data_IF_092960508252
#
_entry.id   IF_092960508252
#
_cell.length_a   1.000
_cell.length_b   1.000
_cell.length_c   1.000
_cell.angle_alpha   90.00
_cell.angle_beta   90.00
_cell.angle_gamma   90.00
#
_symmetry.space_group_name_H-M   'P 1'
#
loop_
_entity.id
_entity.type
_entity.pdbx_description
1 polymer ?
#
# COMPACT_ATOMS: atom_id res chain seq x y z
N UNK A 1 -7.77 16.57 -9.18
CA UNK A 1 -6.86 16.17 -8.16
C UNK A 1 -6.08 17.23 -7.91
N UNK A 2 -5.95 17.33 -6.59
CA UNK A 2 -5.32 18.34 -5.48
C UNK A 2 -3.71 18.43 -6.20
N UNK A 3 -3.40 19.85 -6.54
CA UNK A 3 -2.03 19.82 -6.88
C UNK A 3 -1.13 19.03 -5.60
N UNK A 4 -1.31 19.22 -4.52
CA UNK A 4 -0.51 18.60 -3.48
C UNK A 4 -0.82 17.01 -3.97
N UNK A 5 -1.39 16.31 -3.78
CA UNK A 5 -1.59 14.99 -4.08
C UNK A 5 -0.72 14.59 -5.17
N UNK A 6 -1.36 15.04 -6.54
CA UNK A 6 -0.44 14.72 -7.48
C UNK A 6 1.22 15.05 -7.58
N UNK A 7 2.01 15.99 -6.67
CA UNK A 7 3.14 16.37 -6.27
C UNK A 7 3.63 15.09 -5.62
N UNK A 8 3.08 14.57 -4.79
CA UNK A 8 3.22 13.62 -3.75
C UNK A 8 3.66 12.12 -4.51
N UNK A 9 2.31 12.09 -5.53
CA UNK A 9 2.74 10.84 -6.31
C UNK A 9 3.70 11.07 -7.22
N UNK A 10 3.59 12.02 -7.90
CA UNK A 10 4.77 12.25 -8.61
C UNK A 10 6.37 11.94 -8.69
N UNK A 11 6.45 12.55 -6.85
CA UNK A 11 7.59 12.72 -6.45
C UNK A 11 7.96 11.34 -5.87
N UNK A 12 6.91 10.49 -5.68
CA UNK A 12 7.20 9.26 -4.60
C UNK A 12 7.60 8.22 -6.00
N UNK A 13 7.01 8.33 -6.78
CA UNK A 13 7.35 7.28 -8.21
C UNK A 13 8.49 7.66 -8.59
N UNK A 14 8.90 9.06 -8.83
CA UNK A 14 10.11 9.25 -9.59
C UNK A 14 11.62 8.72 -8.21
N UNK A 15 11.09 8.89 -7.44
CA UNK A 15 11.99 8.37 -6.09
C UNK A 15 12.25 6.53 -5.93
N UNK A 16 11.13 6.11 -6.17
CA UNK A 16 10.98 4.39 -6.03
C UNK A 16 11.16 4.30 -7.44
N UNK A 17 11.01 4.61 -8.49
CA UNK A 17 10.79 3.73 -9.73
C UNK A 17 11.76 4.73 -10.89
N UNK A 18 12.68 5.85 -10.46
CA UNK A 18 13.48 6.43 -11.76
C UNK A 18 12.78 6.90 -12.49
N UNK A 19 11.78 7.13 -12.96
CA UNK A 19 10.60 7.77 -14.25
C UNK A 19 10.95 9.27 -13.53
N UNK A 20 10.80 9.98 -14.69
CA UNK A 20 11.26 11.25 -14.49
C UNK A 20 10.06 12.07 -14.60
N UNK A 21 9.23 12.95 -13.77
CA UNK A 21 8.23 13.76 -13.21
C UNK A 21 7.91 15.05 -13.67
N UNK A 22 6.84 15.63 -13.91
CA UNK A 22 6.78 16.97 -14.02
C UNK A 22 6.39 17.68 -12.30
N UNK A 23 6.85 18.55 -11.67
CA UNK A 23 6.33 19.16 -10.74
C UNK A 23 5.58 20.35 -11.10
N UNK A 24 4.42 20.34 -10.07
CA UNK A 24 4.00 21.60 -10.23
C UNK A 24 4.06 22.93 -9.14
N UNK A 25 4.62 24.01 -9.65
CA UNK A 25 5.09 25.14 -8.31
C UNK A 25 3.96 25.07 -7.68
N UNK A 26 4.16 24.93 -6.24
CA UNK A 26 3.26 24.85 -5.01
C UNK A 26 3.95 26.63 -3.76
N UNK A 27 3.60 26.88 -3.25
CA UNK A 27 3.56 27.60 -2.29
C UNK A 27 4.05 26.51 -0.83
N UNK A 28 4.66 27.24 -0.20
CA UNK A 28 5.53 27.31 1.10
C UNK A 28 4.40 25.95 1.95
N UNK A 29 3.37 26.71 2.26
CA UNK A 29 2.31 26.06 3.08
C UNK A 29 2.08 25.08 2.12
N UNK A 30 1.47 24.63 0.82
CA UNK A 30 1.22 23.73 0.38
C UNK A 30 2.73 22.22 0.54
N UNK A 31 3.57 23.18 0.39
CA UNK A 31 5.00 22.03 0.38
C UNK A 31 5.06 21.73 2.22
N UNK A 32 4.41 22.41 3.13
CA UNK A 32 4.58 21.46 4.65
C UNK A 32 3.25 20.57 4.61
N UNK A 33 1.97 20.68 3.72
CA UNK A 33 1.27 19.94 3.79
C UNK A 33 1.42 18.07 3.15
N UNK A 34 2.20 18.56 1.89
CA UNK A 34 3.03 17.22 1.21
C UNK A 34 3.63 16.63 2.07
N UNK A 35 4.92 17.81 3.01
CA UNK A 35 5.63 16.61 3.97
C UNK A 35 4.75 15.61 4.75
N UNK A 36 3.59 16.68 5.41
CA UNK A 36 3.01 15.70 6.68
C UNK A 36 2.24 14.64 6.23
N UNK A 37 1.39 14.73 4.56
CA UNK A 37 1.55 13.54 3.64
C UNK A 37 1.97 12.71 3.98
N UNK A 38 3.71 12.69 3.34
CA UNK A 38 4.15 12.26 3.34
C UNK A 38 4.75 11.28 4.46
N UNK A 39 4.76 11.82 5.88
CA UNK A 39 4.96 11.16 6.98
C UNK A 39 3.77 10.25 7.16
N UNK A 40 2.83 10.69 7.18
CA UNK A 40 1.58 9.74 7.54
C UNK A 40 1.35 8.51 6.50
N UNK A 41 1.76 8.85 5.15
CA UNK A 41 1.93 7.85 4.52
C UNK A 41 3.13 6.98 4.28
N UNK A 42 4.38 7.04 5.14
CA UNK A 42 5.14 6.37 5.60
C UNK A 42 6.41 6.33 4.73
N UNK A 43 6.33 7.53 3.55
CA UNK A 43 7.03 7.64 1.99
C UNK A 43 7.80 8.54 1.82
N UNK A 44 8.45 9.21 3.08
CA UNK A 44 9.62 10.58 3.12
C UNK A 44 10.73 9.65 2.01
N UNK A 45 11.47 9.15 2.57
CA UNK A 45 12.68 8.47 1.49
C UNK A 45 12.63 8.29 0.15
N UNK A 46 11.33 8.04 0.08
CA UNK A 46 10.83 8.30 -1.52
C UNK A 46 10.98 9.45 -2.16
N UNK A 47 9.82 10.04 -1.63
CA UNK A 47 9.85 11.90 -1.86
C UNK A 47 11.43 12.70 -1.74
N UNK A 48 11.91 11.95 -0.73
CA UNK A 48 13.28 13.00 -0.88
C UNK A 48 14.22 12.63 -1.68
N UNK A 49 14.01 11.15 -2.47
CA UNK A 49 14.84 10.84 -3.62
C UNK A 49 14.20 11.55 -5.00
N UNK A 50 12.81 11.89 -4.73
CA UNK A 50 12.17 12.47 -6.17
C UNK A 50 12.69 13.88 -5.84
N UNK A 51 12.66 14.57 -4.90
CA UNK A 51 13.29 16.38 -4.76
C UNK A 51 15.00 16.24 -4.80
N UNK A 52 15.56 15.31 -5.09
CA UNK A 52 16.89 15.65 -4.70
C UNK A 52 16.79 15.71 -6.88
N UNK A 53 16.21 15.25 -7.63
CA UNK A 53 16.49 14.94 -8.52
C UNK A 53 16.00 16.33 -9.18
N UNK A 54 14.83 16.89 -8.32
CA UNK A 54 14.66 18.33 -9.02
C UNK A 54 15.35 19.43 -7.80
N UNK A 55 16.49 19.22 -7.61
CA UNK A 55 17.21 20.48 -7.11
C UNK A 55 17.43 21.50 -7.74
N UNK A 56 18.07 21.20 -8.86
CA UNK A 56 18.43 22.75 -9.89
C UNK A 56 16.89 23.02 -10.43
N UNK A 57 16.26 22.42 -10.84
CA UNK A 57 15.29 22.86 -11.05
C UNK A 57 14.64 24.27 -11.07
N UNK A 58 14.47 25.20 -10.98
CA UNK A 58 14.10 26.48 -10.63
C UNK A 58 12.62 26.99 -10.77
N UNK A 59 11.88 25.81 -11.92
CA UNK A 59 10.35 25.78 -12.82
C UNK A 59 9.67 25.29 -11.16
N UNK A 60 10.20 24.43 -10.39
CA UNK A 60 9.37 22.98 -9.12
C UNK A 60 9.62 24.14 -8.19
N UNK A 61 9.91 25.83 -8.04
CA UNK A 61 10.24 26.49 -6.86
C UNK A 61 9.85 25.62 -5.61
N UNK A 62 11.03 24.36 -5.14
CA UNK A 62 11.31 24.06 -3.74
C UNK A 62 11.48 24.98 -3.05
N UNK A 63 10.95 25.11 -1.85
CA UNK A 63 11.81 26.46 -0.64
C UNK A 63 12.85 25.41 -0.18
N UNK A 64 14.19 25.71 -0.27
CA UNK A 64 15.27 25.06 0.93
C UNK A 64 14.75 24.39 2.03
N UNK A 65 13.70 25.24 2.44
CA UNK A 65 13.55 24.59 3.76
C UNK A 65 13.15 23.58 3.94
N UNK A 66 12.04 23.08 2.52
CA UNK A 66 11.73 22.14 2.46
C UNK A 66 12.18 20.87 2.46
N UNK A 67 13.72 21.24 1.37
CA UNK A 67 14.89 20.28 0.96
C UNK A 67 15.71 19.53 2.50
N UNK A 68 15.89 20.73 3.16
CA UNK A 68 16.35 20.13 4.41
C UNK A 68 15.20 19.62 5.40
N UNK A 69 14.12 19.90 5.54
CA UNK A 69 12.66 19.03 6.01
C UNK A 69 13.10 17.75 5.79
N UNK A 70 13.08 17.44 4.17
CA UNK A 70 13.00 15.75 3.82
C UNK A 70 14.32 15.17 3.98
N UNK A 71 15.49 15.87 3.67
CA UNK A 71 17.01 15.21 3.94
C UNK A 71 16.71 15.23 5.55
N UNK A 72 16.92 15.98 6.39
CA UNK A 72 16.70 15.45 8.19
C UNK A 72 15.71 14.36 8.58
N UNK A 73 14.58 13.53 8.06
CA UNK A 73 13.63 13.07 8.15
C UNK A 73 14.17 11.68 7.62
N UNK A 74 14.61 11.87 6.01
CA UNK A 74 15.06 10.64 5.70
C UNK A 74 16.43 10.05 6.18
N UNK A 75 17.20 11.04 6.46
CA UNK A 75 18.48 10.27 7.23
C UNK A 75 18.10 9.28 8.55
N UNK A 76 16.94 9.81 9.30
CA UNK A 76 16.69 9.06 10.69
C UNK A 76 15.30 7.66 10.40
N UNK A 77 15.34 7.06 9.32
CA UNK A 77 14.53 6.37 8.33
C UNK A 77 15.60 5.74 7.53
N UNK A 78 16.62 5.71 7.08
CA UNK A 78 17.56 5.17 5.64
C UNK A 78 17.67 3.62 5.95
N UNK A 79 17.86 3.56 7.43
CA UNK A 79 17.69 1.50 7.72
C UNK A 79 16.45 0.85 7.44
N UNK A 80 15.65 1.65 7.20
CA UNK A 80 14.50 0.72 7.38
C UNK A 80 13.64 0.52 5.76
N UNK A 81 14.38 0.60 4.73
CA UNK A 81 13.56 0.46 3.58
C UNK A 81 14.54 -1.15 3.33
N UNK A 82 14.82 -1.58 3.53
CA UNK A 82 14.67 -3.36 3.93
C UNK A 82 13.55 -3.17 3.60
N UNK A 83 13.29 -4.40 2.87
CA UNK A 83 12.19 -5.29 2.51
C UNK A 83 12.21 -6.74 3.38
N UNK A 84 11.99 -6.52 4.31
CA UNK A 84 12.15 -7.45 5.26
C UNK A 84 10.91 -8.34 5.16
N UNK A 85 10.85 -8.85 3.94
CA UNK A 85 9.73 -9.98 4.11
C UNK A 85 10.42 -12.00 4.32
N UNK A 86 10.66 -11.60 5.65
CA UNK A 86 10.61 -12.91 5.94
C UNK A 86 9.47 -13.37 6.28
N UNK A 87 9.63 -14.88 5.82
CA UNK A 87 8.16 -15.81 5.48
C UNK A 87 7.62 -16.66 6.99
N UNK A 88 8.28 -16.10 7.92
CA UNK A 88 8.38 -16.60 8.97
C UNK A 88 6.73 -15.22 9.46
N UNK A 89 6.96 -14.58 8.28
CA UNK A 89 5.49 -12.98 8.91
C UNK A 89 4.53 -13.22 7.81
N UNK A 90 4.72 -14.64 7.03
CA UNK A 90 3.28 -15.11 6.76
C UNK A 90 2.39 -15.61 7.70
N UNK A 91 2.27 -14.72 9.15
CA UNK A 91 1.11 -15.53 9.84
C UNK A 91 -0.04 -15.72 9.62
N UNK A 92 -0.48 -16.57 9.94
CA UNK A 92 -2.08 -16.81 9.27
C UNK A 92 -2.98 -15.45 10.22
N UNK A 93 -2.53 -15.49 11.21
CA UNK A 93 -3.38 -14.15 11.93
C UNK A 93 -3.19 -13.03 10.70
N UNK A 94 -3.14 -12.82 9.78
CA UNK A 94 -3.22 -11.88 8.99
C UNK A 94 -4.21 -11.65 8.18
N UNK A 95 -5.16 -12.84 8.33
CA UNK A 95 -6.48 -12.84 7.68
C UNK A 95 -7.78 -12.86 9.05
N UNK A 96 -8.70 -12.38 8.72
CA UNK A 96 -10.00 -12.24 9.70
C UNK A 96 -10.50 -13.30 9.36
N UNK A 97 -10.61 -13.76 8.73
CA UNK A 97 -11.66 -15.08 8.49
C UNK A 97 -11.43 -16.33 8.49
N UNK A 98 -11.46 -16.84 9.57
CA UNK A 98 -11.19 -18.01 9.69
C UNK A 98 -11.05 -18.96 8.77
N UNK A 99 -11.70 -19.32 7.89
CA UNK A 99 -11.59 -20.50 6.79
C UNK A 99 -10.34 -19.96 6.02
N UNK A 100 -10.28 -18.52 5.72
CA UNK A 100 -9.33 -18.56 4.76
C UNK A 100 -7.89 -18.06 5.52
N UNK A 101 -7.95 -18.48 6.50
CA UNK A 101 -6.68 -18.54 7.57
C UNK A 101 -6.44 -19.86 7.83
N UNK A 102 -7.27 -20.90 7.70
CA UNK A 102 -7.20 -22.22 7.53
C UNK A 102 -6.48 -22.30 5.99
N UNK A 103 -7.34 -22.27 5.02
CA UNK A 103 -6.59 -22.25 3.58
C UNK A 103 -5.41 -21.42 3.18
N UNK A 104 -4.93 -19.97 4.12
CA UNK A 104 -3.48 -19.87 4.07
C UNK A 104 -2.44 -20.70 4.47
N UNK A 105 -2.57 -21.17 5.57
CA UNK A 105 -1.81 -22.33 6.72
C UNK A 105 -1.48 -23.34 5.27
N UNK A 106 -2.54 -24.25 4.44
CA UNK A 106 -2.62 -25.41 4.03
C UNK A 106 -1.88 -24.73 2.27
N UNK A 107 -2.15 -23.68 2.08
CA UNK A 107 -0.83 -23.06 1.10
C UNK A 107 0.20 -22.91 1.25
N UNK A 108 0.92 -22.42 2.39
CA UNK A 108 1.84 -22.30 2.91
C UNK A 108 2.76 -24.03 3.15
N UNK A 109 2.10 -24.90 3.90
CA UNK A 109 2.33 -26.17 3.99
C UNK A 109 2.80 -26.74 2.94
N UNK A 110 1.63 -26.82 2.02
CA UNK A 110 1.53 -27.31 0.58
C UNK A 110 3.11 -26.76 -0.29
N UNK A 111 3.05 -25.49 -0.19
CA UNK A 111 4.24 -25.34 -0.75
C UNK A 111 5.68 -25.32 -0.41
N UNK A 112 5.46 -25.32 1.06
CA UNK A 112 7.11 -25.46 1.54
C UNK A 112 7.68 -26.95 1.26
N UNK A 113 6.85 -28.05 1.56
CA UNK A 113 6.90 -29.33 1.04
C UNK A 113 6.56 -29.65 -0.47
N UNK A 114 6.62 -28.80 -1.51
CA UNK A 114 6.85 -28.48 -3.04
C UNK A 114 8.10 -28.97 -3.14
N UNK A 115 8.42 -30.06 -4.31
CA UNK A 115 9.72 -30.27 -4.90
C UNK A 115 9.98 -28.78 -5.68
N UNK A 116 8.92 -28.51 -6.16
CA UNK A 116 9.23 -26.77 -6.64
C UNK A 116 8.52 -25.90 -5.85
N UNK A 117 9.35 -25.51 -4.83
CA UNK A 117 8.71 -24.26 -3.62
C UNK A 117 9.57 -22.82 -4.25
N UNK A 118 8.75 -22.14 -4.47
CA UNK A 118 8.63 -20.64 -4.84
C UNK A 118 8.52 -20.01 -3.95
N UNK A 119 9.06 -19.40 -2.54
CA UNK A 119 9.43 -18.79 -1.91
C UNK A 119 9.14 -17.10 -2.49
N UNK A 120 9.22 -17.03 -3.48
CA UNK A 120 9.21 -15.41 -4.07
C UNK A 120 7.74 -15.42 -4.20
N UNK A 121 7.11 -16.48 -4.86
CA UNK A 121 5.79 -16.66 -4.95
C UNK A 121 4.75 -15.88 -3.02
N UNK A 122 5.13 -16.66 -2.65
CA UNK A 122 4.95 -16.83 -0.89
C UNK A 122 4.98 -15.23 -0.24
N UNK A 123 6.26 -14.45 -0.74
CA UNK A 123 6.63 -13.00 -0.45
C UNK A 123 5.50 -12.14 -1.24
N UNK A 124 5.59 -12.57 -2.75
CA UNK A 124 4.26 -11.73 -3.49
C UNK A 124 2.80 -12.20 -2.89
N UNK A 125 2.28 -13.17 -2.63
CA UNK A 125 1.16 -13.54 -1.76
C UNK A 125 1.19 -12.80 -0.42
N UNK A 126 2.20 -12.64 0.46
CA UNK A 126 2.37 -12.04 1.49
C UNK A 126 2.12 -11.06 1.78
N UNK A 127 2.63 -10.03 0.64
CA UNK A 127 2.38 -8.17 0.25
C UNK A 127 1.28 -8.10 0.01
N UNK A 128 0.40 -8.85 -0.69
CA UNK A 128 -0.56 -8.89 -1.14
C UNK A 128 -1.90 -8.80 0.14
N UNK A 129 -1.16 -9.72 0.75
CA UNK A 129 -2.41 -9.55 1.78
C UNK A 129 -2.04 -8.62 3.22
N UNK A 130 -1.26 -8.36 3.33
CA UNK A 130 -0.59 -7.16 3.88
C UNK A 130 -1.46 -6.21 3.94
N UNK A 131 -1.22 -5.10 2.38
CA UNK A 131 -1.92 -4.16 1.66
C UNK A 131 -3.57 -4.83 1.82
N UNK A 132 -3.65 -5.41 1.72
CA UNK A 132 -4.92 -5.96 1.82
C UNK A 132 -6.17 -5.72 3.28
N UNK A 133 -5.12 -6.19 4.42
CA UNK A 133 -5.09 -5.94 5.65
C UNK A 133 -5.07 -4.05 6.20
N UNK A 134 -4.31 -3.65 5.46
CA UNK A 134 -4.29 -2.40 5.62
C UNK A 134 -5.16 -1.49 5.17
N UNK A 135 -5.92 -1.89 4.26
CA UNK A 135 -6.72 -1.29 3.08
C UNK A 135 -8.07 -1.62 3.89
N UNK A 136 -8.52 -2.64 4.07
CA UNK A 136 -9.94 -2.92 5.19
C UNK A 136 -9.48 -1.92 6.48
N UNK A 137 -8.74 -1.82 6.97
CA UNK A 137 -8.25 -1.00 8.60
C UNK A 137 -8.31 0.67 7.79
N UNK A 138 -7.53 0.60 7.17
CA UNK A 138 -6.89 2.41 7.06
C UNK A 138 -7.62 2.77 5.61
N UNK A 139 -7.65 2.37 4.95
CA UNK A 139 -7.92 2.39 3.51
C UNK A 139 -6.78 2.29 2.54
N UNK A 140 -6.32 2.61 1.14
CA UNK A 140 -5.43 2.71 0.69
C UNK A 140 -4.36 3.38 1.06
N UNK A 141 -3.16 3.02 1.45
CA UNK A 141 -1.30 3.58 1.76
C UNK A 141 -0.93 3.22 0.60
N UNK A 142 -0.45 4.40 0.27
CA UNK A 142 0.51 4.87 -0.92
C UNK A 142 2.15 3.59 -0.44
N UNK A 143 2.39 4.02 0.47
CA UNK A 143 3.50 2.57 0.83
C UNK A 143 3.94 1.07 0.42
N UNK A 144 2.57 0.49 1.27
CA UNK A 144 2.29 -1.04 0.84
C UNK A 144 2.13 -0.80 -0.55
N UNK A 145 0.83 -0.11 -1.44
CA UNK A 145 1.20 -0.18 -3.13
C UNK A 145 2.79 -0.05 -3.63
N UNK A 146 3.47 0.69 -3.45
CA UNK A 146 4.92 1.07 -3.92
C UNK A 146 5.72 0.30 -3.62
N UNK A 147 5.54 -0.93 -2.68
CA UNK A 147 6.65 -1.52 -2.20
C UNK A 147 6.25 -2.99 -2.94
N UNK A 148 4.70 -3.03 -3.03
CA UNK A 148 4.72 -3.99 -3.85
C UNK A 148 4.90 -3.93 -5.29
N UNK A 149 5.27 -2.65 -5.86
CA UNK A 149 5.73 -2.04 -7.26
C UNK A 149 7.22 -2.27 -7.42
N UNK A 150 7.48 -2.07 -6.18
CA UNK A 150 9.49 -1.95 -6.17
C UNK A 150 9.24 -4.07 -6.41
N UNK A 151 8.51 -4.36 -5.81
CA UNK A 151 8.73 -6.24 -5.43
C UNK A 151 8.43 -6.62 -7.01
N UNK A 152 7.77 -6.27 -7.86
CA UNK A 152 7.33 -6.83 -9.17
C UNK A 152 8.44 -6.47 -9.82
N UNK A 153 9.14 -5.05 -9.67
CA UNK A 153 9.95 -4.77 -11.01
C UNK A 153 11.22 -5.47 -10.47
N UNK A 154 11.72 -5.66 -9.44
CA UNK A 154 12.77 -6.49 -9.39
C UNK A 154 12.98 -7.65 -8.83
N UNK A 155 11.74 -8.58 -8.30
CA UNK A 155 11.61 -9.97 -8.22
C UNK A 155 10.94 -10.57 -9.03
N UNK A 156 9.83 -9.84 -9.70
CA UNK A 156 8.80 -10.62 -10.66
C UNK A 156 9.36 -11.77 -11.85
N UNK A 157 10.03 -11.32 -12.18
CA UNK A 157 10.82 -12.83 -12.96
C UNK A 157 11.06 -13.80 -12.43
N UNK A 158 10.95 -13.59 -10.82
CA UNK A 158 11.56 -15.14 -10.27
C UNK A 158 10.03 -15.48 -9.76
N UNK A 159 8.96 -14.99 -9.75
CA UNK A 159 7.41 -15.29 -9.58
C UNK A 159 7.15 -16.16 -10.19
N UNK A 160 6.21 -17.49 -9.57
CA UNK A 160 5.66 -17.90 -10.36
C UNK A 160 3.93 -17.33 -10.21
N UNK A 161 3.45 -16.81 -11.50
CA UNK A 161 2.22 -16.36 -11.10
C UNK A 161 1.13 -17.59 -11.55
N UNK A 162 1.02 -18.05 -12.02
CA UNK A 162 0.14 -19.56 -12.01
C UNK A 162 -0.09 -19.74 -10.54
N UNK A 163 0.91 -19.61 -9.63
CA UNK A 163 0.70 -20.47 -8.09
C UNK A 163 0.00 -19.45 -7.66
N UNK A 164 0.73 -17.99 -7.84
CA UNK A 164 0.06 -16.78 -7.48
C UNK A 164 -1.18 -16.58 -7.39
N UNK A 165 -2.23 -16.88 -9.02
CA UNK A 165 -3.03 -16.44 -9.46
C UNK A 165 -4.49 -17.96 -8.80
N UNK A 166 -3.52 -19.03 -8.62
CA UNK A 166 -4.50 -19.87 -8.23
C UNK A 166 -4.87 -19.91 -6.77
N UNK A 167 -3.84 -18.98 -5.62
CA UNK A 167 -3.89 -19.08 -4.40
C UNK A 167 -4.66 -18.26 -4.38
N UNK A 168 -4.80 -16.48 -4.76
CA UNK A 168 -5.33 -15.72 -4.59
C UNK A 168 -6.75 -16.30 -5.22
N UNK A 169 -7.39 -16.84 -5.97
CA UNK A 169 -8.54 -17.67 -6.57
C UNK A 169 -8.75 -18.27 -5.00
N UNK A 170 -8.47 -19.08 -4.62
CA UNK A 170 -9.06 -20.25 -3.48
C UNK A 170 -8.91 -19.02 -2.15
N UNK A 171 -8.02 -18.26 -2.19
CA UNK A 171 -8.74 -16.88 -0.78
C UNK A 171 -9.58 -16.22 -1.31
N UNK A 172 -10.20 -15.98 -2.12
CA UNK A 172 -11.23 -15.04 -2.92
C UNK A 172 -10.98 -13.86 -2.54
N UNK A 173 -9.49 -13.40 -3.06
CA UNK A 173 -8.73 -12.05 -3.42
C UNK A 173 -8.58 -11.28 -4.48
N UNK A 174 -9.18 -12.07 -5.65
CA UNK A 174 -8.80 -11.62 -6.79
C UNK A 174 -8.98 -10.31 -7.10
N UNK A 175 -9.83 -9.92 -6.32
CA UNK A 175 -11.01 -8.51 -6.55
C UNK A 175 -9.86 -7.39 -5.89
N UNK A 176 -9.30 -7.35 -4.72
CA UNK A 176 -8.36 -7.30 -4.19
C UNK A 176 -7.21 -6.88 -4.21
N UNK A 177 -6.55 -7.90 -4.92
CA UNK A 177 -5.30 -7.57 -5.82
C UNK A 177 -5.76 -6.71 -7.00
N UNK A 178 -6.09 -6.79 -7.94
CA UNK A 178 -6.60 -6.54 -8.71
C UNK A 178 -6.99 -4.46 -8.72
N UNK A 179 -7.05 -4.54 -7.83
CA UNK A 179 -7.59 -2.94 -6.83
C UNK A 179 -5.97 -2.55 -6.30
N UNK A 180 -5.15 -3.23 -6.23
CA UNK A 180 -3.92 -3.08 -5.52
C UNK A 180 -2.94 -2.71 -7.50
N UNK A 181 -3.32 -3.68 -7.67
CA UNK A 181 -2.51 -3.65 -9.59
C UNK A 181 -2.98 -1.87 -9.83
N UNK A 182 -4.55 -1.98 -10.53
CA UNK A 182 -4.73 -0.40 -10.49
C UNK A 182 -4.56 0.27 -10.01
N UNK A 183 -3.64 0.51 -8.79
CA UNK A 183 -3.33 1.48 -8.39
C UNK A 183 -1.96 2.15 -8.43
N UNK A 184 -1.52 0.84 -8.66
CA UNK A 184 -0.06 1.21 -9.35
C UNK A 184 -0.14 1.31 -11.00
N UNK A 185 -0.76 1.04 -11.60
CA UNK A 185 -1.09 1.43 -13.07
C UNK A 185 -1.68 3.06 -13.13
N UNK A 186 -2.59 3.50 -12.49
CA UNK A 186 -3.11 4.33 -12.47
C UNK A 186 -2.55 5.86 -12.16
N UNK A 187 -0.83 5.88 -10.93
CA UNK A 187 -0.29 6.50 -10.18
C UNK A 187 1.16 6.51 -10.99
N UNK A 188 1.39 4.82 -10.97
CA UNK A 188 2.83 4.82 -11.04
C UNK A 188 3.41 3.76 -12.19
N UNK A 189 2.60 4.07 -13.25
CA UNK A 189 3.25 3.50 -14.73
C UNK A 189 3.24 2.36 -14.93
N UNK A 190 2.44 1.32 -14.42
CA UNK A 190 2.63 0.00 -14.67
C UNK A 190 1.52 -0.53 -15.56
N UNK A 191 2.37 -1.39 -16.24
CA UNK A 191 1.12 -2.46 -17.20
C UNK A 191 0.55 -3.64 -16.92
N UNK A 192 -0.48 -3.90 -17.34
CA UNK A 192 -1.48 -5.08 -17.34
C UNK A 192 -0.41 -6.25 -17.41
N UNK A 193 0.43 -6.53 -18.01
CA UNK A 193 1.38 -7.40 -18.57
C UNK A 193 2.42 -7.36 -16.73
N UNK A 194 2.77 -6.08 -16.03
CA UNK A 194 3.48 -6.73 -14.77
C UNK A 194 2.43 -7.35 -14.00
N UNK A 195 1.54 -7.55 -14.15
CA UNK A 195 0.62 -8.63 -13.32
C UNK A 195 -0.43 -9.17 -13.63
N UNK A 196 0.13 -10.57 -14.17
CA UNK A 196 -0.38 -11.54 -14.89
C UNK A 196 -1.68 -11.92 -14.35
N UNK A 197 -1.68 -11.97 -13.05
CA UNK A 197 -2.61 -12.78 -12.17
C UNK A 197 -3.92 -11.73 -11.91
N UNK A 198 -4.10 -10.27 -12.49
CA UNK A 198 -4.84 -9.30 -13.41
C UNK A 198 -5.46 -9.67 -14.39
N UNK A 199 -6.31 -9.80 -14.81
CA UNK A 199 -7.43 -9.65 -16.36
C UNK A 199 -8.15 -8.66 -16.34
N UNK A 200 -8.11 -7.37 -15.14
CA UNK A 200 -8.69 -6.13 -15.70
C UNK A 200 -8.40 -5.38 -14.37
N UNK A 201 -8.34 -4.39 -14.94
CA UNK A 201 -7.82 -2.96 -13.92
C UNK A 201 -9.57 -2.61 -13.23
N UNK A 202 -9.42 -2.22 -12.07
CA UNK A 202 -10.93 -1.14 -11.47
C UNK A 202 -10.89 -0.33 -11.83
N UNK A 203 -11.99 0.49 -12.42
CA UNK A 203 -12.16 2.25 -12.53
C UNK A 203 -12.24 2.56 -11.40
N UNK A 204 -12.32 2.05 -10.13
CA UNK A 204 -12.57 2.81 -9.17
C UNK A 204 -11.47 2.79 -7.94
N UNK A 205 -10.23 2.44 -8.69
CA UNK A 205 -9.13 2.72 -8.06
C UNK A 205 -8.21 4.09 -7.83
N UNK A 206 -8.64 4.83 -8.67
CA UNK A 206 -8.22 6.41 -8.58
C UNK A 206 -8.99 6.80 -7.82
N UNK A 207 -10.25 6.67 -8.01
CA UNK A 207 -10.90 7.29 -6.99
C UNK A 207 -11.26 7.10 -5.48
N UNK A 208 -10.96 6.26 -5.42
CA UNK A 208 -10.79 5.20 -4.09
C UNK A 208 -9.73 5.80 -3.22
N UNK A 209 -8.24 5.83 -4.25
CA UNK A 209 -7.19 6.34 -3.76
C UNK A 209 -6.98 7.69 -3.14
N UNK A 210 -7.45 8.74 -4.17
CA UNK A 210 -7.83 9.67 -3.47
C UNK A 210 -8.83 10.34 -2.75
N UNK A 211 -9.83 9.21 -2.23
CA UNK A 211 -10.64 9.63 -0.84
C UNK A 211 -9.71 9.01 0.13
N UNK A 212 -9.10 7.66 -0.18
CA UNK A 212 -8.36 7.54 1.34
C UNK A 212 -7.03 8.10 1.69
N UNK A 213 -6.34 8.75 0.52
CA UNK A 213 -5.65 10.43 1.20
C UNK A 213 -5.85 11.62 1.41
N UNK A 214 -6.92 11.76 1.10
CA UNK A 214 -7.50 13.29 1.50
C UNK A 214 -7.87 12.83 3.04
N UNK A 215 -8.86 12.17 3.19
CA UNK A 215 -9.56 11.62 4.43
C UNK A 215 -8.60 11.18 5.73
N UNK A 216 -7.33 10.77 5.34
CA UNK A 216 -6.12 10.38 6.20
C UNK A 216 -5.48 11.83 6.72
N UNK A 217 -5.54 12.42 5.39
CA UNK A 217 -4.39 13.94 5.70
C UNK A 217 -5.68 14.88 6.99
N UNK A 218 -7.16 15.28 6.91
CA UNK A 218 -7.87 15.57 7.28
C UNK A 218 -7.99 14.88 8.70
N UNK A 219 -7.63 13.91 8.98
CA UNK A 219 -7.88 13.32 10.40
C UNK A 219 -6.89 13.23 11.42
N UNK A 220 -6.96 13.75 12.80
CA UNK A 220 -5.90 13.50 13.28
C UNK A 220 -5.82 12.02 13.57
N UNK A 221 -4.14 11.53 14.62
CA UNK A 221 -4.03 10.16 14.52
C UNK A 221 -5.01 9.70 15.25
N UNK A 222 -5.44 10.26 16.73
CA UNK A 222 -6.67 9.52 17.29
C UNK A 222 -7.61 9.00 16.51
N UNK A 223 -7.91 9.85 15.98
CA UNK A 223 -9.68 9.68 14.95
C UNK A 223 -9.30 8.36 14.04
N UNK A 224 -8.14 8.44 13.31
CA UNK A 224 -7.47 7.38 12.34
C UNK A 224 -7.72 6.31 12.49
N UNK A 225 -7.47 5.53 14.51
CA UNK A 225 -7.21 4.74 15.21
C UNK A 225 -8.57 4.36 15.23
N UNK A 226 -9.79 4.94 15.55
CA UNK A 226 -11.43 4.64 16.21
C UNK A 226 -12.19 3.46 15.18
N UNK A 227 -11.95 2.75 16.18
CA UNK A 227 -13.33 1.63 15.72
C UNK A 227 -14.25 2.42 14.52
N UNK A 228 -14.80 3.11 14.95
CA UNK A 228 -15.45 3.49 13.72
C UNK A 228 -14.38 3.68 12.52
N UNK A 229 -13.72 4.57 12.33
CA UNK A 229 -13.02 4.15 11.12
C UNK A 229 -12.75 3.23 10.47
N UNK A 230 -12.30 2.56 11.34
CA UNK A 230 -12.15 0.97 10.90
C UNK A 230 -12.73 0.33 10.72
N UNK A 231 -14.39 0.12 11.00
CA UNK A 231 -15.66 -0.16 10.62
C UNK A 231 -15.88 0.55 9.13
N UNK A 232 -15.89 1.54 9.05
CA UNK A 232 -16.27 2.83 7.60
C UNK A 232 -15.12 2.19 6.01
N UNK A 233 -13.98 1.76 6.40
CA UNK A 233 -13.57 1.50 5.66
C UNK A 233 -13.69 -0.39 5.41
N UNK A 234 -13.88 -0.88 5.85
CA UNK A 234 -14.58 -2.25 6.15
C UNK A 234 -15.57 -2.13 5.05
N UNK A 235 -16.75 -1.46 5.86
CA UNK A 235 -17.75 -1.13 4.71
C UNK A 235 -17.38 -0.72 2.97
N UNK A 236 -16.56 0.38 2.97
CA UNK A 236 -16.15 0.85 1.72
C UNK A 236 -15.75 0.45 0.97
N UNK A 237 -14.64 -1.30 1.57
CA UNK A 237 -13.52 -1.89 0.90
C UNK A 237 -14.70 -3.45 0.58
N UNK A 238 -15.79 -3.20 1.22
CA UNK A 238 -16.65 -4.96 1.64
C UNK A 238 -15.93 -5.30 0.37
N UNK A 239 -17.13 -5.06 -0.98
CA UNK A 239 -17.07 -5.69 -2.41
C UNK A 239 -15.79 -5.95 -2.85
N UNK A 240 -14.68 -5.75 -2.40
CA UNK A 240 -13.34 -6.67 -2.84
C UNK A 240 -13.04 -7.81 -1.84
N UNK A 241 -13.44 -8.08 -0.60
CA UNK A 241 -13.55 -9.13 0.40
C UNK A 241 -14.33 -9.19 1.35
N UNK A 242 -15.44 -9.84 1.12
CA UNK A 242 -17.07 -9.79 1.32
C UNK A 242 -16.47 -9.95 3.03
N UNK A 243 -15.66 -11.29 2.85
CA UNK A 243 -15.54 -12.66 4.35
C UNK A 243 -14.22 -11.79 5.37
N UNK A 244 -13.39 -11.44 4.93
CA UNK A 244 -12.70 -10.76 5.33
C UNK A 244 -12.93 -8.98 6.19
N UNK A 245 -14.16 -8.27 5.26
CA UNK A 245 -14.51 -7.24 5.57
C UNK A 245 -15.39 -7.11 6.90
N UNK A 246 -16.52 -8.59 6.57
CA UNK A 246 -16.92 -8.68 7.75
C UNK A 246 -16.75 -8.75 8.29
N UNK A 247 -15.57 -9.86 9.06
CA UNK A 247 -15.17 -10.67 9.93
C UNK A 247 -14.30 -9.26 10.84
N UNK A 248 -13.95 -8.17 10.04
CA UNK A 248 -12.95 -7.53 10.75
C UNK A 248 -13.86 -6.35 10.97
N UNK A 249 -14.85 -6.53 10.60
CA UNK A 249 -15.72 -4.89 11.25
C UNK A 249 -16.62 -5.85 12.45
N UNK A 250 -16.83 -6.60 12.43
CA UNK A 250 -17.74 -7.99 14.04
C UNK A 250 -16.62 -7.92 14.56
N UNK A 251 -15.06 -8.04 14.57
CA UNK A 251 -14.45 -8.72 15.63
C UNK A 251 -13.74 -6.68 15.97
N UNK A 252 -14.03 -6.16 15.15
CA UNK A 252 -13.60 -4.30 15.79
C UNK A 252 -14.77 -4.23 16.59
N UNK A 253 -16.06 -3.79 16.53
CA UNK A 253 -17.30 -3.97 16.86
C UNK A 253 -17.19 -4.83 18.69
N UNK A 254 -17.25 -6.09 18.77
CA UNK A 254 -16.85 -6.84 19.71
C UNK A 254 -15.85 -6.50 21.00
N UNK A 255 -14.22 -6.00 20.39
CA UNK A 255 -13.14 -5.14 20.84
C UNK A 255 -13.63 -3.75 20.98
N UNK A 256 -14.75 -3.12 20.55
CA UNK A 256 -15.17 -1.65 21.11
C UNK A 256 -16.16 -2.00 22.36
N UNK A 257 -16.50 -3.26 22.07
CA UNK A 257 -17.97 -3.29 23.44
C UNK A 257 -17.28 -4.15 24.34
N UNK A 258 -16.08 -4.28 24.74
CA UNK A 258 -15.21 -5.08 26.16
C UNK A 258 -14.59 -3.75 26.45
N UNK A 259 -13.98 -2.96 25.69
CA UNK A 259 -13.47 -1.66 25.71
C UNK A 259 -13.99 -0.57 26.56
N UNK A 260 -15.89 -1.00 26.89
CA UNK A 260 -16.37 0.18 27.74
C UNK A 260 -17.33 -0.44 29.04
N UNK A 261 -16.80 -1.72 28.92
CA UNK A 261 -17.39 -2.63 30.40
C UNK A 261 -16.14 -3.06 31.05
N UNK A 262 -15.08 -2.18 31.11
CA UNK A 262 -13.75 -1.78 31.93
C UNK A 262 -13.56 -0.55 32.11
#
# INVERSE_FOLDING_TARGET
MNTIINNLISLSKEGAFSCKEDIKPMSAFKWNILYKMAEIEDIVPYVCRGLERHREDRRSNIPPMVMDMFSKASFTNADEIKLQFDLSDIDSQKLSYPLKRYLLKDIIYKEKHSIDTSKISLDLLSLILQNTNIILRSGIRLRGIMELGIFLRTKGQLVDFVKVESWLQKLKLKKMAALQASVLTDYFGFELVEFPYVKKTDKRAAALTEKSLNKVYWMNKQERQTSKYNIRNCITFHRYSHSESLCKATSTIIRSLSEIEE
#
